data_IF_806480793751
#
_entry.id   IF_806480793751
#
_cell.length_a   1.000
_cell.length_b   1.000
_cell.length_c   1.000
_cell.angle_alpha   90.00
_cell.angle_beta   90.00
_cell.angle_gamma   90.00
#
_symmetry.space_group_name_H-M   'P 1'
#
loop_
_entity.id
_entity.type
_entity.pdbx_description
1 polymer ?
#
# COMPACT_ATOMS: atom_id res chain seq x y z
N UNK A 1 -31.01 -75.25 -90.14
CA UNK A 1 -29.90 -74.20 -90.16
C UNK A 1 -30.68 -72.89 -89.41
N UNK A 2 -30.36 -71.89 -88.63
CA UNK A 2 -29.13 -72.12 -87.60
C UNK A 2 -29.48 -70.70 -86.82
N UNK A 3 -29.85 -70.86 -85.25
CA UNK A 3 -30.18 -69.59 -84.54
C UNK A 3 -29.24 -68.74 -84.52
N UNK A 4 -29.48 -67.41 -84.18
CA UNK A 4 -29.22 -66.27 -83.36
C UNK A 4 -30.49 -65.27 -83.08
N UNK A 5 -31.26 -65.13 -81.71
CA UNK A 5 -30.61 -64.72 -80.61
C UNK A 5 -29.85 -63.82 -80.74
N UNK A 6 -29.94 -62.63 -79.61
CA UNK A 6 -29.42 -61.56 -79.26
C UNK A 6 -30.19 -60.19 -78.76
N UNK A 7 -30.99 -60.31 -77.51
CA UNK A 7 -30.78 -60.15 -75.80
C UNK A 7 -29.84 -58.90 -76.01
N UNK A 8 -31.15 -57.98 -75.03
CA UNK A 8 -31.13 -56.78 -74.38
C UNK A 8 -29.83 -55.60 -74.40
N UNK A 9 -30.42 -54.68 -74.21
CA UNK A 9 -29.70 -53.47 -73.41
C UNK A 9 -30.55 -52.58 -72.56
N UNK A 10 -31.09 -52.98 -71.47
CA UNK A 10 -31.12 -51.81 -70.56
C UNK A 10 -29.91 -51.26 -69.90
N UNK A 11 -29.66 -49.83 -70.51
CA UNK A 11 -28.93 -49.23 -69.82
C UNK A 11 -29.58 -48.00 -69.16
N UNK A 12 -29.74 -48.14 -68.06
CA UNK A 12 -29.20 -47.72 -67.11
C UNK A 12 -29.23 -45.98 -66.92
N UNK A 13 -30.40 -45.46 -65.86
CA UNK A 13 -30.56 -44.35 -65.08
C UNK A 13 -28.55 -43.89 -65.05
N UNK A 14 -28.03 -43.29 -65.52
CA UNK A 14 -27.26 -42.45 -64.97
C UNK A 14 -27.89 -41.19 -64.46
N UNK A 15 -28.19 -41.16 -63.18
CA UNK A 15 -28.52 -39.91 -61.75
C UNK A 15 -26.94 -39.36 -61.69
N UNK A 16 -26.72 -38.54 -62.64
CA UNK A 16 -25.72 -38.03 -62.09
C UNK A 16 -25.25 -37.02 -61.16
N UNK A 17 -25.07 -37.77 -59.92
CA UNK A 17 -24.85 -37.09 -58.83
C UNK A 17 -23.58 -36.25 -59.08
N UNK A 18 -24.54 -34.78 -58.91
CA UNK A 18 -23.57 -33.60 -58.56
C UNK A 18 -22.94 -33.76 -57.40
N UNK A 19 -21.33 -34.03 -57.62
CA UNK A 19 -20.55 -33.37 -56.85
C UNK A 19 -20.18 -32.74 -56.57
N UNK A 20 -20.94 -31.66 -55.67
CA UNK A 20 -20.91 -30.16 -55.06
C UNK A 20 -19.36 -30.14 -55.09
N UNK A 21 -19.11 -29.07 -55.69
CA UNK A 21 -17.73 -29.19 -55.43
C UNK A 21 -16.95 -28.69 -54.17
N UNK A 22 -16.03 -29.33 -53.34
CA UNK A 22 -15.29 -29.51 -52.56
C UNK A 22 -14.60 -27.75 -51.87
N UNK A 23 -15.09 -26.82 -51.42
CA UNK A 23 -14.37 -26.02 -51.59
C UNK A 23 -13.18 -26.37 -50.15
N UNK A 24 -12.39 -24.92 -50.73
CA UNK A 24 -10.58 -25.25 -50.09
C UNK A 24 -11.21 -24.68 -48.54
N UNK A 25 -10.68 -25.85 -47.51
CA UNK A 25 -10.72 -25.61 -46.41
C UNK A 25 -9.53 -24.14 -46.02
N UNK A 26 -10.09 -23.38 -45.96
CA UNK A 26 -8.71 -22.29 -45.57
C UNK A 26 -8.07 -22.56 -44.10
N UNK A 27 -6.79 -22.54 -44.04
CA UNK A 27 -6.08 -22.96 -43.12
C UNK A 27 -6.81 -22.31 -41.65
N UNK A 28 -6.74 -22.92 -40.86
CA UNK A 28 -7.56 -22.02 -38.94
C UNK A 28 -5.73 -21.85 -38.68
N UNK A 29 -5.56 -20.25 -38.98
CA UNK A 29 -4.50 -19.25 -38.66
C UNK A 29 -5.09 -19.41 -37.30
N UNK A 30 -4.15 -19.14 -36.73
CA UNK A 30 -4.25 -19.38 -34.95
C UNK A 30 -4.13 -17.89 -34.70
N UNK A 31 -4.72 -16.76 -34.98
CA UNK A 31 -4.31 -15.83 -34.92
C UNK A 31 -4.49 -14.95 -33.28
N UNK A 32 -5.60 -15.70 -32.74
CA UNK A 32 -5.57 -14.98 -31.33
C UNK A 32 -4.47 -15.63 -30.27
N UNK A 33 -3.38 -16.83 -30.93
CA UNK A 33 -2.22 -16.70 -30.12
C UNK A 33 -1.38 -15.79 -29.97
N UNK A 34 -0.98 -15.28 -30.63
CA UNK A 34 -0.30 -13.65 -31.59
C UNK A 34 -0.59 -12.97 -30.39
N UNK A 35 -1.86 -12.66 -30.19
CA UNK A 35 -2.49 -11.20 -29.84
C UNK A 35 -2.28 -11.68 -28.40
N UNK A 36 -2.17 -12.60 -27.83
CA UNK A 36 -1.69 -13.05 -26.30
C UNK A 36 -0.66 -12.84 -25.46
N UNK A 37 0.40 -12.60 -25.66
CA UNK A 37 1.37 -12.02 -25.37
C UNK A 37 1.55 -10.77 -25.09
N UNK A 38 0.59 -9.53 -26.44
CA UNK A 38 0.57 -8.44 -26.26
C UNK A 38 -0.54 -8.11 -25.15
N UNK A 39 -1.43 -8.81 -24.75
CA UNK A 39 -2.83 -8.47 -24.22
C UNK A 39 -1.99 -8.90 -22.57
N UNK A 40 -1.15 -9.52 -22.42
CA UNK A 40 -0.39 -9.93 -20.69
C UNK A 40 0.40 -8.86 -20.81
N UNK A 41 1.13 -7.91 -21.47
CA UNK A 41 1.69 -7.27 -21.16
C UNK A 41 1.12 -5.52 -20.93
N UNK A 42 0.26 -5.53 -21.96
CA UNK A 42 -0.61 -4.60 -21.38
C UNK A 42 -1.08 -4.83 -20.21
N UNK A 43 -1.68 -5.55 -19.46
CA UNK A 43 -2.38 -5.82 -18.01
C UNK A 43 -1.47 -5.67 -17.18
N UNK A 44 -0.17 -6.19 -17.60
CA UNK A 44 0.92 -6.09 -16.15
C UNK A 44 1.54 -4.45 -16.49
N UNK A 45 1.40 -3.88 -17.39
CA UNK A 45 1.57 -2.32 -17.38
C UNK A 45 0.47 -1.59 -16.53
N UNK A 46 -0.36 -1.80 -17.11
CA UNK A 46 -1.94 -1.34 -16.20
C UNK A 46 -1.76 -1.49 -15.01
N UNK A 47 -1.52 -2.95 -14.36
CA UNK A 47 -1.13 -3.05 -12.66
C UNK A 47 -0.41 -2.57 -12.06
N UNK A 48 0.88 -2.35 -12.75
CA UNK A 48 1.87 -1.43 -12.63
C UNK A 48 1.65 0.14 -12.30
N UNK A 49 1.00 0.44 -13.32
CA UNK A 49 0.53 1.97 -13.72
C UNK A 49 -0.32 2.68 -11.98
N UNK A 50 -1.47 1.16 -11.73
CA UNK A 50 -2.67 1.09 -10.87
C UNK A 50 -1.61 1.74 -9.69
N UNK A 51 -0.75 -0.02 -9.65
CA UNK A 51 -0.55 0.19 -8.18
C UNK A 51 0.47 1.67 -7.67
N UNK A 52 1.78 1.68 -8.94
CA UNK A 52 2.39 2.99 -8.73
C UNK A 52 1.69 4.40 -7.91
N UNK A 53 0.30 4.40 -8.54
CA UNK A 53 -0.26 6.11 -8.36
C UNK A 53 -0.98 5.55 -6.56
N UNK A 54 -1.48 4.07 -6.39
CA UNK A 54 -1.87 3.99 -5.15
C UNK A 54 -0.69 3.68 -3.96
N UNK A 55 0.46 3.31 -4.50
CA UNK A 55 1.62 3.36 -3.11
C UNK A 55 1.66 5.06 -3.42
N UNK A 56 1.92 5.61 -4.40
CA UNK A 56 1.98 7.38 -4.12
C UNK A 56 1.05 7.95 -3.26
N UNK A 57 -0.29 7.62 -3.32
CA UNK A 57 -1.31 8.10 -2.55
C UNK A 57 -1.00 8.10 -0.97
N UNK A 58 -1.50 6.45 -0.70
CA UNK A 58 -0.38 5.96 0.45
C UNK A 58 0.87 6.82 1.34
N UNK A 59 1.57 6.87 0.67
CA UNK A 59 3.08 7.66 1.40
C UNK A 59 2.90 9.03 1.50
N UNK A 60 2.03 9.78 0.82
CA UNK A 60 1.23 10.90 0.82
C UNK A 60 0.87 11.23 2.53
N UNK A 61 -0.14 9.98 2.74
CA UNK A 61 -1.20 10.11 3.49
C UNK A 61 0.26 9.84 4.83
N UNK A 62 0.89 8.76 5.04
CA UNK A 62 1.45 8.38 5.56
C UNK A 62 2.67 9.92 6.10
N UNK A 63 3.03 10.12 5.19
CA UNK A 63 3.92 11.52 5.06
C UNK A 63 3.00 12.61 6.05
N UNK A 64 1.94 12.89 5.96
CA UNK A 64 0.77 13.59 6.30
C UNK A 64 1.02 13.63 7.93
N UNK A 65 0.69 11.96 8.17
CA UNK A 65 0.22 12.04 9.52
C UNK A 65 2.10 11.67 10.74
N UNK A 66 2.69 11.45 9.73
CA UNK A 66 4.07 11.51 10.22
C UNK A 66 4.66 13.42 10.79
N UNK A 67 4.18 13.59 9.67
CA UNK A 67 4.54 15.34 9.91
C UNK A 67 3.60 16.28 11.35
N UNK A 68 2.26 15.47 11.26
CA UNK A 68 1.21 16.18 12.65
C UNK A 68 1.80 15.12 13.86
N UNK A 69 2.18 14.00 13.69
CA UNK A 69 2.74 13.42 14.81
C UNK A 69 4.17 14.44 15.23
N UNK A 70 5.20 14.72 14.31
CA UNK A 70 6.21 15.21 14.61
C UNK A 70 5.71 16.85 15.22
N UNK A 71 4.64 17.61 14.78
CA UNK A 71 4.47 18.76 15.21
C UNK A 71 3.82 18.56 16.38
N UNK A 72 3.03 17.11 17.05
CA UNK A 72 2.01 17.24 18.33
C UNK A 72 3.43 17.20 19.41
N UNK A 73 4.50 16.04 18.76
CA UNK A 73 5.50 15.99 19.65
C UNK A 73 6.63 16.70 19.70
N UNK A 74 6.81 17.80 19.21
CA UNK A 74 7.59 18.97 19.69
C UNK A 74 6.66 20.25 20.66
N UNK A 75 4.87 20.25 20.41
CA UNK A 75 4.15 21.08 21.34
C UNK A 75 4.31 20.56 22.49
N UNK A 76 3.95 18.70 23.12
CA UNK A 76 4.08 18.31 23.93
C UNK A 76 5.57 18.65 24.66
N UNK A 77 6.82 18.58 24.10
CA UNK A 77 7.83 18.72 24.58
C UNK A 77 7.88 20.00 25.04
N UNK A 78 7.69 21.25 24.63
CA UNK A 78 7.47 22.29 25.08
C UNK A 78 6.43 22.50 25.79
N UNK A 79 5.78 22.09 26.23
CA UNK A 79 4.56 21.75 26.75
C UNK A 79 5.01 21.20 29.01
N UNK A 80 5.60 20.26 28.34
CA UNK A 80 6.73 19.48 29.65
C UNK A 80 7.84 20.22 30.05
N UNK A 81 8.80 20.75 29.05
CA UNK A 81 9.46 22.21 29.29
C UNK A 81 9.28 23.11 30.30
N UNK A 82 8.03 24.04 29.60
CA UNK A 82 7.84 24.59 30.18
C UNK A 82 6.92 24.38 31.45
N UNK A 83 6.18 23.13 32.06
CA UNK A 83 5.92 22.69 33.17
C UNK A 83 7.09 22.63 34.35
N UNK A 84 8.01 22.03 33.66
CA UNK A 84 8.94 21.96 34.07
C UNK A 84 9.96 23.15 34.63
N UNK A 85 9.78 24.29 34.07
CA UNK A 85 10.15 25.57 34.81
C UNK A 85 9.59 26.16 35.70
N UNK A 86 7.82 26.19 35.72
CA UNK A 86 7.24 26.53 36.47
C UNK A 86 7.39 25.69 37.52
N UNK A 87 7.29 24.20 37.81
CA UNK A 87 7.40 23.24 38.46
C UNK A 87 8.98 23.95 40.02
N UNK A 88 10.12 23.87 38.79
CA UNK A 88 11.10 24.71 39.95
C UNK A 88 11.13 26.10 40.06
N UNK A 89 10.66 26.87 39.04
CA UNK A 89 10.03 28.10 40.12
C UNK A 89 9.05 28.19 41.41
N UNK A 90 8.43 27.82 41.00
CA UNK A 90 7.70 27.31 42.06
C UNK A 90 7.96 26.34 43.45
N UNK A 91 8.62 25.46 43.17
CA UNK A 91 9.71 24.81 44.11
C UNK A 91 11.06 25.93 44.81
N UNK A 92 11.15 26.61 44.13
CA UNK A 92 12.06 27.16 44.52
C UNK A 92 12.22 27.97 45.78
N UNK A 93 13.13 27.07 46.47
CA UNK A 93 13.34 27.18 48.02
C UNK A 93 13.36 29.20 48.50
N UNK A 94 13.52 30.18 47.50
CA UNK A 94 13.53 31.47 48.33
C UNK A 94 12.13 32.01 47.51
N UNK A 95 11.29 31.26 46.94
CA UNK A 95 9.38 31.62 46.79
C UNK A 95 9.03 31.02 48.15
N UNK A 96 8.82 29.74 48.52
CA UNK A 96 8.83 28.76 49.43
C UNK A 96 9.20 29.94 51.02
N UNK A 97 10.56 30.38 51.00
CA UNK A 97 10.69 31.09 51.92
C UNK A 97 10.32 32.36 52.19
N UNK A 98 10.21 33.08 50.83
CA UNK A 98 9.37 34.67 50.85
C UNK A 98 7.72 34.17 51.36
N UNK A 99 6.95 33.33 51.17
CA UNK A 99 5.84 32.75 51.39
C UNK A 99 5.82 32.50 52.87
N UNK A 100 6.80 31.50 53.47
CA UNK A 100 6.82 31.43 54.98
C UNK A 100 7.44 32.56 56.01
N UNK A 101 8.08 33.68 55.55
CA UNK A 101 7.95 34.41 55.90
C UNK A 101 7.14 35.75 56.37
N UNK A 102 6.76 35.72 55.04
CA UNK A 102 5.60 36.76 54.81
C UNK A 102 4.24 36.16 55.24
N UNK A 103 3.70 35.31 55.08
CA UNK A 103 2.30 34.71 55.68
C UNK A 103 2.11 33.86 57.01
N UNK A 104 3.48 33.41 57.34
CA UNK A 104 3.31 32.38 58.60
C UNK A 104 4.56 33.15 59.72
N UNK A 105 5.32 34.44 59.32
CA UNK A 105 6.11 35.24 60.09
C UNK A 105 7.33 34.12 60.42
N UNK A 106 7.63 33.10 59.56
CA UNK A 106 9.07 32.88 59.63
C UNK A 106 9.79 33.34 59.84
N UNK A 107 10.74 32.60 60.42
CA UNK A 107 12.46 33.74 60.26
C UNK A 107 13.29 32.81 60.90
N UNK A 108 14.40 32.89 59.42
CA UNK A 108 15.30 32.34 59.25
C UNK A 108 15.95 31.01 60.50
N UNK A 109 15.74 29.88 60.68
CA UNK A 109 16.67 29.20 61.59
C UNK A 109 17.72 28.73 60.36
N UNK A 110 19.30 29.65 60.75
CA UNK A 110 20.42 28.98 59.80
C UNK A 110 20.78 27.51 59.88
N UNK A 111 20.65 26.86 59.09
CA UNK A 111 21.28 25.52 58.75
C UNK A 111 22.78 25.13 59.89
N UNK A 112 22.69 24.56 60.41
CA UNK A 112 24.13 24.28 61.38
C UNK A 112 24.64 23.06 60.22
N UNK A 113 25.44 23.54 59.68
CA UNK A 113 25.93 22.12 59.16
C UNK A 113 26.53 21.30 59.74
N UNK A 114 26.44 20.29 60.38
CA UNK A 114 27.32 19.43 60.94
C UNK A 114 27.85 18.63 60.21
N UNK A 115 29.00 19.23 59.63
CA UNK A 115 30.19 18.52 59.70
C UNK A 115 30.82 17.77 60.11
N UNK A 116 30.13 16.25 60.01
CA UNK A 116 30.36 15.31 60.71
C UNK A 116 32.30 14.99 60.48
N UNK A 117 33.10 14.88 62.02
CA UNK A 117 34.60 14.83 61.54
C UNK A 117 34.87 13.41 60.91
N UNK A 118 35.54 13.34 59.47
CA UNK A 118 35.81 12.46 58.64
C UNK A 118 36.88 11.15 59.58
N UNK A 119 36.28 9.94 60.26
CA UNK A 119 37.62 9.01 60.43
C UNK A 119 39.02 9.40 59.93
N UNK A 120 39.97 9.11 60.24
CA UNK A 120 41.15 9.04 60.70
C UNK A 120 41.61 7.23 59.83
#
# INVERSE_FOLDING_TARGET
MRRKSTTGNKKTMAKAVKKKPKQPKLPATNYGLLWLPVVILFVLLSCLSVFYIWERIRLREISREIVELRKVKITLSEDISSLRAQAEELSSYRRIYKIASENFGFIELKPKIILSPKPK
#
